data_IF_046343504415
#
_entry.id   IF_046343504415
#
_cell.length_a   1.000
_cell.length_b   1.000
_cell.length_c   1.000
_cell.angle_alpha   90.00
_cell.angle_beta   90.00
_cell.angle_gamma   90.00
#
_symmetry.space_group_name_H-M   'P 1'
#
loop_
_entity.id
_entity.type
_entity.pdbx_description
1 polymer ?
#
# COMPACT_ATOMS: atom_id res chain seq x y z
N UNK A 1 -0.83 -5.82 1.23
CA UNK A 1 0.29 -5.52 1.97
C UNK A 1 0.17 -6.47 3.40
N UNK A 2 1.20 -7.33 3.62
CA UNK A 2 1.29 -8.14 4.69
C UNK A 2 1.33 -6.67 6.15
N UNK A 3 1.94 -6.01 5.83
CA UNK A 3 2.39 -5.31 7.04
C UNK A 3 1.12 -3.87 7.32
N UNK A 4 0.86 -3.57 8.62
CA UNK A 4 -0.46 -3.27 8.65
C UNK A 4 -0.04 -1.49 7.84
N UNK A 5 -0.87 -0.71 7.65
CA UNK A 5 -0.65 0.83 7.59
C UNK A 5 -0.39 1.25 8.63
N UNK A 6 0.24 2.21 8.79
CA UNK A 6 0.85 2.78 10.12
C UNK A 6 0.95 4.57 9.84
N UNK A 7 0.78 5.20 10.43
CA UNK A 7 0.20 6.44 11.10
C UNK A 7 0.83 7.56 11.92
N UNK A 8 1.46 8.55 11.72
CA UNK A 8 1.83 9.49 13.37
C UNK A 8 1.00 10.42 13.62
N UNK A 9 0.50 10.86 14.35
CA UNK A 9 -0.07 12.32 15.00
C UNK A 9 0.69 12.85 15.65
N UNK A 10 0.70 14.28 15.87
CA UNK A 10 1.12 15.17 17.21
C UNK A 10 0.13 16.41 17.35
N UNK A 11 -0.42 16.49 18.06
CA UNK A 11 -1.17 17.06 18.78
C UNK A 11 -0.42 17.94 19.46
N UNK A 12 -0.80 19.26 19.18
CA UNK A 12 -0.65 20.57 20.26
C UNK A 12 -1.64 20.91 21.36
N UNK A 13 -1.20 21.61 22.01
CA UNK A 13 -1.97 21.89 23.20
C UNK A 13 -3.49 21.57 23.72
N UNK A 14 -3.23 20.43 23.36
CA UNK A 14 -4.58 19.53 23.66
C UNK A 14 -5.25 20.20 25.16
N UNK A 15 -6.29 20.16 25.68
CA UNK A 15 -7.24 20.17 26.53
C UNK A 15 -6.89 18.90 27.29
N UNK A 16 -6.78 19.02 29.24
CA UNK A 16 -5.77 17.55 29.71
C UNK A 16 -7.00 16.49 29.78
N UNK A 17 -8.21 16.85 29.29
CA UNK A 17 -9.74 15.39 28.96
C UNK A 17 -9.17 14.85 27.84
N UNK A 18 -8.75 16.41 27.46
CA UNK A 18 -8.74 15.39 25.37
C UNK A 18 -7.50 14.75 25.61
N UNK A 19 -6.26 15.06 26.35
CA UNK A 19 -5.25 14.39 26.19
C UNK A 19 -5.20 12.93 27.20
N UNK A 20 -6.21 12.73 27.83
CA UNK A 20 -6.34 11.60 28.87
C UNK A 20 -7.03 10.34 27.43
N UNK A 21 -7.86 11.18 26.63
CA UNK A 21 -8.95 10.35 26.01
C UNK A 21 -7.88 10.20 24.69
N UNK A 22 -7.02 11.09 24.19
CA UNK A 22 -5.72 10.17 23.27
C UNK A 22 -4.71 9.50 23.62
N UNK A 23 -4.64 9.40 24.90
CA UNK A 23 -3.75 8.37 25.52
C UNK A 23 -4.39 7.24 25.88
N UNK A 24 -5.58 6.56 25.59
CA UNK A 24 -5.98 5.31 25.80
C UNK A 24 -5.77 4.61 24.91
N UNK A 25 -4.85 3.54 24.97
CA UNK A 25 -4.79 2.92 23.75
C UNK A 25 -5.50 1.79 23.82
N UNK A 26 -5.50 1.48 21.94
CA UNK A 26 -6.71 0.50 21.80
C UNK A 26 -7.80 1.61 21.27
N UNK A 27 -7.69 2.67 21.59
CA UNK A 27 -9.30 3.64 20.99
C UNK A 27 -8.96 3.76 19.43
N UNK A 28 -10.15 3.85 18.77
CA UNK A 28 -10.19 3.79 17.09
C UNK A 28 -10.21 5.33 16.89
N UNK A 29 -8.99 5.67 16.04
CA UNK A 29 -8.85 7.35 15.44
C UNK A 29 -8.79 6.98 13.88
N UNK A 30 -9.79 7.82 13.62
CA UNK A 30 -10.50 8.23 12.20
C UNK A 30 -9.66 9.69 12.06
N UNK A 31 -8.55 9.80 10.83
CA UNK A 31 -8.00 10.73 11.17
C UNK A 31 -8.76 11.27 9.09
N UNK A 32 -9.26 12.63 9.28
CA UNK A 32 -9.71 13.18 8.18
C UNK A 32 -9.08 14.37 7.49
N UNK A 33 -9.13 14.62 6.44
CA UNK A 33 -8.46 15.60 5.65
C UNK A 33 -8.97 15.72 4.04
N UNK A 34 -9.06 16.90 3.62
CA UNK A 34 -9.49 17.60 2.80
C UNK A 34 -9.37 19.22 2.44
N UNK A 35 -9.95 19.42 0.91
CA UNK A 35 -9.39 20.84 1.12
C UNK A 35 -11.16 21.35 1.29
N UNK A 36 -11.61 22.62 1.64
CA UNK A 36 -12.97 22.59 1.74
C UNK A 36 -13.32 22.97 0.70
N UNK A 37 -13.08 23.53 -0.49
CA UNK A 37 -13.49 24.12 -1.75
C UNK A 37 -13.75 23.10 -2.59
N UNK A 38 -13.20 21.92 -1.82
CA UNK A 38 -13.41 20.46 -2.90
C UNK A 38 -14.68 20.01 -2.25
N UNK A 39 -13.84 18.22 -2.06
CA UNK A 39 -15.09 17.27 -1.29
C UNK A 39 -14.74 17.33 0.28
N UNK A 40 -14.11 18.56 0.40
CA UNK A 40 -14.54 18.55 2.39
C UNK A 40 -13.10 17.32 2.63
N UNK A 41 -13.18 17.52 4.13
CA UNK A 41 -12.77 16.33 4.75
C UNK A 41 -13.28 14.99 4.80
N UNK A 42 -12.29 14.16 3.96
CA UNK A 42 -13.04 12.44 4.18
C UNK A 42 -11.91 12.16 4.71
N UNK A 43 -12.29 10.40 4.93
CA UNK A 43 -11.36 9.74 5.81
C UNK A 43 -9.95 9.18 4.97
N UNK A 44 -8.72 9.34 5.77
CA UNK A 44 -7.39 9.35 5.00
C UNK A 44 -7.00 8.49 6.12
N UNK A 45 -7.28 7.82 6.89
CA UNK A 45 -6.54 6.65 7.64
C UNK A 45 -7.69 6.27 8.90
N UNK A 46 -7.75 5.44 8.90
CA UNK A 46 -8.49 4.85 10.06
C UNK A 46 -7.29 3.67 10.36
N UNK A 47 -7.32 3.61 12.35
CA UNK A 47 -6.75 2.79 12.67
C UNK A 47 -6.47 2.82 13.99
N UNK A 48 -5.75 2.01 14.81
CA UNK A 48 -6.16 1.69 16.57
C UNK A 48 -4.62 2.74 17.04
N UNK A 49 -4.81 3.22 18.17
CA UNK A 49 -3.81 4.19 18.85
C UNK A 49 -3.34 2.83 19.65
N UNK A 50 -1.55 2.34 19.47
CA UNK A 50 -0.75 1.67 19.76
C UNK A 50 -0.09 1.77 20.59
N UNK A 51 0.26 3.60 20.42
CA UNK A 51 1.17 3.98 22.15
C UNK A 51 0.87 5.67 21.46
N UNK A 52 0.87 6.39 22.71
CA UNK A 52 0.92 7.39 22.75
C UNK A 52 1.41 8.46 24.34
N UNK A 53 2.18 9.24 23.92
CA UNK A 53 2.94 9.83 24.78
C UNK A 53 2.63 11.48 24.48
N UNK A 54 2.41 11.95 26.22
CA UNK A 54 2.63 13.29 26.26
C UNK A 54 3.78 13.98 26.70
N UNK A 55 4.32 14.74 25.97
CA UNK A 55 5.77 15.31 26.52
C UNK A 55 5.44 17.27 26.38
N UNK A 56 6.30 17.87 27.24
CA UNK A 56 6.80 19.16 27.17
C UNK A 56 7.47 19.97 26.63
N UNK A 57 7.77 20.44 25.33
CA UNK A 57 8.86 20.96 24.18
C UNK A 57 8.24 22.77 24.73
N UNK A 58 9.42 23.39 25.05
CA UNK A 58 9.22 24.43 25.58
C UNK A 58 7.65 24.83 25.81
N UNK A 59 7.23 26.68 25.14
CA UNK A 59 5.91 26.25 26.12
C UNK A 59 4.73 25.19 25.31
N UNK A 60 5.39 24.27 24.71
CA UNK A 60 3.77 23.98 24.18
C UNK A 60 4.04 22.25 24.82
N UNK A 61 2.80 21.35 24.96
CA UNK A 61 2.16 20.37 25.29
C UNK A 61 2.45 20.00 23.78
N UNK A 62 2.65 18.53 23.46
CA UNK A 62 3.00 17.67 22.74
C UNK A 62 2.13 16.36 22.86
N UNK A 63 1.31 15.87 22.31
CA UNK A 63 0.94 14.44 22.63
C UNK A 63 1.21 13.85 21.74
N UNK A 64 1.85 12.85 21.45
CA UNK A 64 3.05 11.75 19.84
C UNK A 64 1.82 10.71 20.02
N UNK A 65 0.97 9.98 18.98
CA UNK A 65 0.05 8.91 18.62
C UNK A 65 0.91 7.92 17.75
N UNK A 66 0.88 7.13 17.96
CA UNK A 66 1.46 6.04 16.49
C UNK A 66 0.02 5.08 16.19
N UNK A 67 -0.13 5.17 15.14
CA UNK A 67 -1.47 4.21 15.19
C UNK A 67 -1.27 3.53 13.81
N UNK A 68 -1.90 2.05 14.24
CA UNK A 68 -1.72 1.39 13.44
C UNK A 68 -3.14 0.47 12.81
N UNK A 69 -3.27 0.55 11.16
CA UNK A 69 -4.36 -0.07 10.79
C UNK A 69 -4.66 -1.54 10.84
N UNK A 70 -5.69 -2.46 11.44
CA UNK A 70 -6.38 -3.53 11.13
C UNK A 70 -5.40 -4.56 11.96
N UNK A 71 -4.65 -4.30 12.86
CA UNK A 71 -3.50 -5.08 13.52
C UNK A 71 -4.07 -5.67 14.18
N UNK A 72 -4.98 -5.96 14.70
CA UNK A 72 -5.60 -6.98 15.81
C UNK A 72 -6.09 -7.71 14.88
N UNK A 73 -7.07 -7.56 14.31
CA UNK A 73 -7.81 -8.84 13.11
C UNK A 73 -6.16 -9.49 12.18
N UNK A 74 -5.60 -8.65 11.64
CA UNK A 74 -4.25 -9.30 10.81
C UNK A 74 -3.22 -9.99 11.93
N UNK A 75 -3.21 -9.66 13.13
CA UNK A 75 -2.42 -10.44 14.12
C UNK A 75 -2.72 -11.89 14.62
N UNK A 76 -3.98 -11.52 15.08
CA UNK A 76 -4.54 -12.44 16.01
C UNK A 76 -5.70 -13.33 15.87
N UNK A 77 -6.07 -13.09 14.33
CA UNK A 77 -6.81 -14.19 13.75
C UNK A 77 -6.69 -15.67 13.69
N UNK A 78 -7.32 -16.15 14.06
CA UNK A 78 -6.66 -17.95 13.84
C UNK A 78 -8.09 -18.67 13.19
N UNK A 79 -7.46 -19.32 12.44
CA UNK A 79 -8.90 -20.54 11.84
C UNK A 79 -8.21 -22.04 12.30
N UNK A 80 -9.43 -22.74 12.31
CA UNK A 80 -9.60 -24.10 11.98
C UNK A 80 -10.12 -24.43 10.79
N UNK A 81 -9.76 -24.97 9.48
CA UNK A 81 -10.75 -25.22 8.61
C UNK A 81 -10.81 -26.44 7.75
N UNK A 82 -11.48 -26.53 7.55
CA UNK A 82 -11.55 -28.05 6.60
C UNK A 82 -12.64 -28.02 5.38
N UNK A 83 -12.23 -28.64 4.33
CA UNK A 83 -12.83 -28.57 3.29
C UNK A 83 -12.95 -29.57 2.03
N UNK A 84 -14.08 -30.05 1.95
CA UNK A 84 -13.80 -31.17 1.04
C UNK A 84 -12.93 -31.01 -0.29
N UNK A 85 -12.64 -32.23 -0.94
CA UNK A 85 -12.41 -32.80 -2.18
C UNK A 85 -13.29 -31.98 -3.48
N UNK A 86 -12.70 -31.61 -4.02
CA UNK A 86 -13.50 -30.57 -5.30
C UNK A 86 -14.11 -29.15 -4.65
N UNK A 87 -13.86 -28.86 -3.68
CA UNK A 87 -14.06 -27.10 -3.23
C UNK A 87 -13.38 -26.25 -4.25
N UNK A 88 -14.30 -25.47 -4.55
CA UNK A 88 -14.18 -24.70 -5.27
C UNK A 88 -12.86 -23.12 -4.42
N UNK A 89 -11.54 -22.70 -4.95
CA UNK A 89 -11.05 -22.18 -4.32
C UNK A 89 -11.25 -20.72 -4.17
N UNK A 90 -12.29 -20.37 -4.50
CA UNK A 90 -13.44 -18.84 -4.52
C UNK A 90 -14.46 -19.72 -3.12
N UNK A 91 -14.55 -20.76 -2.89
CA UNK A 91 -15.67 -20.66 -1.78
C UNK A 91 -14.40 -20.89 -0.73
N UNK A 92 -13.30 -21.83 -0.78
CA UNK A 92 -12.25 -21.47 0.10
C UNK A 92 -11.52 -20.23 0.40
N UNK A 93 -11.67 -19.33 -0.20
CA UNK A 93 -11.15 -17.98 -0.14
C UNK A 93 -12.39 -17.21 0.80
N UNK A 94 -13.57 -17.57 0.54
CA UNK A 94 -14.49 -16.62 0.65
C UNK A 94 -14.98 -17.10 2.56
N UNK A 95 -14.70 -18.41 2.78
CA UNK A 95 -14.67 -19.29 4.34
C UNK A 95 -13.39 -18.55 4.91
N UNK A 96 -11.93 -18.54 4.19
CA UNK A 96 -11.25 -18.12 5.04
C UNK A 96 -11.51 -16.72 5.53
N UNK A 97 -11.52 -15.73 4.51
CA UNK A 97 -11.41 -14.27 4.37
C UNK A 97 -12.56 -13.68 6.07
N UNK A 98 -13.57 -14.40 5.44
CA UNK A 98 -15.04 -14.07 6.89
C UNK A 98 -13.99 -14.11 8.07
N UNK A 99 -13.36 -15.11 8.48
CA UNK A 99 -12.50 -15.16 9.71
C UNK A 99 -11.81 -13.75 10.21
N UNK A 100 -11.40 -12.70 9.54
CA UNK A 100 -10.73 -11.14 9.78
C UNK A 100 -11.63 -10.42 10.64
N UNK A 101 -12.75 -11.09 10.63
CA UNK A 101 -13.90 -10.35 11.19
C UNK A 101 -14.50 -8.67 10.23
N UNK A 102 -13.86 -8.30 9.08
CA UNK A 102 -13.46 -7.43 8.67
C UNK A 102 -14.75 -6.88 7.26
N UNK A 103 -15.43 -6.15 7.09
CA UNK A 103 -15.59 -6.23 5.43
C UNK A 103 -14.71 -6.63 4.20
N UNK A 104 -15.30 -7.38 3.15
CA UNK A 104 -14.52 -7.71 2.26
C UNK A 104 -14.90 -7.07 1.05
N UNK A 105 -14.17 -6.49 0.34
CA UNK A 105 -14.25 -6.25 -0.79
C UNK A 105 -13.28 -6.77 -1.86
N UNK A 106 -13.98 -7.18 -2.83
CA UNK A 106 -13.47 -8.00 -4.29
C UNK A 106 -13.33 -7.06 -5.17
N UNK A 107 -12.52 -6.88 -6.37
CA UNK A 107 -12.25 -7.15 -7.70
C UNK A 107 -11.53 -7.74 -8.50
N UNK A 108 -12.23 -8.60 -8.57
CA UNK A 108 -11.70 -10.23 -9.03
C UNK A 108 -12.78 -10.12 -10.83
N UNK A 109 -12.53 -9.58 -11.19
CA UNK A 109 -13.88 -9.92 -12.57
C UNK A 109 -12.40 -10.61 -13.39
N UNK A 110 -12.80 -11.71 -14.19
CA UNK A 110 -12.34 -12.51 -14.98
C UNK A 110 -11.08 -13.46 -14.14
N UNK A 111 -11.05 -13.48 -12.67
CA UNK A 111 -10.53 -14.62 -12.66
C UNK A 111 -10.93 -16.24 -12.68
N UNK A 112 -10.33 -16.80 -13.08
CA UNK A 112 -10.59 -18.17 -13.38
C UNK A 112 -10.67 -18.95 -12.05
N UNK A 113 -11.57 -19.62 -12.04
CA UNK A 113 -11.83 -20.16 -10.64
C UNK A 113 -11.10 -21.82 -10.56
N UNK A 114 -10.75 -22.17 -9.69
CA UNK A 114 -9.91 -23.47 -9.46
C UNK A 114 -10.22 -24.16 -8.61
N UNK A 115 -9.98 -25.64 -8.36
CA UNK A 115 -10.58 -26.30 -7.79
C UNK A 115 -9.46 -27.52 -6.79
N UNK A 116 -10.07 -27.45 -5.54
CA UNK A 116 -8.66 -28.20 -4.87
C UNK A 116 -8.87 -29.63 -4.56
N UNK A 117 -8.74 -29.99 -5.52
CA UNK A 117 -9.17 -31.80 -5.81
C UNK A 117 -8.84 -33.08 -4.47
N UNK A 118 -7.83 -32.30 -3.81
CA UNK A 118 -7.74 -33.19 -2.77
C UNK A 118 -8.21 -32.54 -1.39
N UNK A 119 -8.89 -31.40 -1.76
CA UNK A 119 -9.49 -30.43 -0.57
C UNK A 119 -8.55 -29.81 0.18
N UNK A 120 -9.27 -28.83 1.07
CA UNK A 120 -7.87 -27.91 1.72
C UNK A 120 -8.34 -27.88 3.48
N UNK A 121 -7.26 -28.34 3.92
CA UNK A 121 -7.40 -28.02 5.02
C UNK A 121 -6.38 -27.03 6.01
N UNK A 122 -6.68 -26.62 6.91
CA UNK A 122 -5.46 -25.53 7.58
C UNK A 122 -5.88 -24.81 8.96
N UNK A 123 -4.79 -25.01 9.41
CA UNK A 123 -4.63 -24.55 10.95
C UNK A 123 -3.51 -23.79 11.40
N UNK A 124 -4.16 -22.54 11.69
CA UNK A 124 -3.10 -21.20 12.08
C UNK A 124 -3.85 -19.81 11.59
N UNK A 125 -2.99 -19.17 11.22
CA UNK A 125 -3.00 -17.59 11.36
C UNK A 125 -3.95 -16.99 10.07
N UNK A 126 -5.23 -16.96 9.77
CA UNK A 126 -5.88 -15.93 9.00
C UNK A 126 -5.33 -15.76 7.66
N UNK A 127 -4.10 -14.74 7.48
CA UNK A 127 -3.14 -14.30 6.71
C UNK A 127 -2.88 -15.35 6.02
N UNK A 128 -2.05 -16.13 6.58
CA UNK A 128 -1.09 -16.95 6.38
C UNK A 128 -2.34 -18.09 5.27
N UNK A 129 -3.24 -18.48 5.79
CA UNK A 129 -3.97 -18.81 4.98
C UNK A 129 -4.71 -18.39 3.60
N UNK A 130 -5.11 -16.98 3.87
CA UNK A 130 -5.33 -15.95 2.74
C UNK A 130 -4.16 -16.16 1.95
N UNK A 131 -2.78 -16.12 2.16
CA UNK A 131 -1.56 -15.73 1.28
C UNK A 131 -1.57 -17.16 0.66
N UNK A 132 -1.80 -18.34 1.17
CA UNK A 132 -2.18 -19.53 0.02
C UNK A 132 -3.28 -19.50 -0.62
N UNK A 133 -4.11 -19.20 -0.41
CA UNK A 133 -5.20 -19.54 -1.32
C UNK A 133 -5.28 -18.01 -2.39
N UNK A 134 -4.90 -17.36 -1.86
CA UNK A 134 -4.85 -15.81 -2.70
C UNK A 134 -4.09 -16.56 -3.84
N UNK A 135 -2.25 -16.51 -3.61
CA UNK A 135 -0.92 -17.53 -4.63
C UNK A 135 -1.78 -18.02 -5.13
N UNK A 136 -2.76 -19.09 -5.12
CA UNK A 136 -3.09 -20.11 -5.85
C UNK A 136 -4.11 -20.03 -6.99
N UNK A 137 -5.31 -18.90 -6.41
CA UNK A 137 -6.09 -18.49 -7.46
C UNK A 137 -5.12 -17.20 -8.05
N UNK A 138 -3.93 -16.84 -7.94
CA UNK A 138 -3.15 -15.72 -8.47
C UNK A 138 -3.51 -14.14 -8.22
N UNK A 139 -4.42 -14.32 -7.03
CA UNK A 139 -4.94 -13.12 -6.47
C UNK A 139 -3.45 -12.21 -5.61
N UNK A 140 -4.17 -11.07 -5.39
CA UNK A 140 -3.46 -10.50 -3.78
C UNK A 140 -4.35 -9.87 -2.90
N UNK A 141 -4.24 -9.48 -1.82
CA UNK A 141 -5.47 -9.59 -0.87
C UNK A 141 -4.26 -8.08 -0.07
N UNK A 142 -5.10 -7.21 1.15
CA UNK A 142 -4.41 -6.22 1.49
C UNK A 142 -6.15 -5.68 2.51
N UNK A 143 -5.28 -5.37 4.11
CA UNK A 143 -5.91 -4.87 4.90
C UNK A 143 -5.71 -3.18 4.44
N UNK A 144 -6.79 -2.41 4.20
CA UNK A 144 -6.48 -0.90 4.52
C UNK A 144 -8.37 -0.33 4.89
N UNK A 145 -7.72 0.52 5.64
CA UNK A 145 -9.11 1.57 6.12
C UNK A 145 -11.00 0.69 6.88
N UNK A 146 -9.63 -0.33 7.66
CA UNK A 146 -10.68 -1.45 8.09
C UNK A 146 -11.28 -2.56 7.17
N UNK A 147 -11.08 -3.01 5.96
CA UNK A 147 -10.97 -3.62 5.06
C UNK A 147 -10.76 -4.75 4.58
N UNK A 148 -11.03 -5.68 4.12
CA UNK A 148 -9.79 -6.63 3.17
C UNK A 148 -10.39 -6.70 1.96
N UNK A 149 -9.50 -5.82 1.10
CA UNK A 149 -9.37 -6.58 -0.33
C UNK A 149 -8.50 -7.44 -1.10
N UNK A 150 -9.28 -7.63 -2.00
CA UNK A 150 -8.70 -8.63 -2.88
C UNK A 150 -8.84 -8.11 -4.37
N UNK A 151 -8.01 -8.21 -5.26
CA UNK A 151 -7.91 -8.11 -6.40
C UNK A 151 -6.74 -8.86 -7.24
N UNK A 152 -6.96 -9.31 -8.65
CA UNK A 152 -5.88 -9.75 -9.60
C UNK A 152 -4.61 -9.49 -9.43
N UNK A 153 -3.58 -10.30 -9.33
CA UNK A 153 -2.09 -9.84 -8.83
C UNK A 153 -1.45 -8.96 -10.12
N UNK A 154 -1.16 -7.92 -9.17
CA UNK A 154 -0.71 -7.05 -10.39
C UNK A 154 -1.53 -5.88 -10.60
N UNK A 155 -3.45 -6.40 -10.41
CA UNK A 155 -4.50 -5.60 -10.80
C UNK A 155 -4.78 -4.33 -10.07
N UNK A 156 -5.68 -3.47 -10.55
CA UNK A 156 -6.49 -2.31 -9.81
C UNK A 156 -7.70 -2.17 -8.79
N UNK A 157 -7.84 -1.62 -8.13
CA UNK A 157 -8.66 -1.53 -7.28
C UNK A 157 -10.07 -0.74 -7.89
N UNK A 158 -9.56 0.34 -8.80
CA UNK A 158 -10.81 1.41 -9.02
C UNK A 158 -11.19 0.98 -10.36
N UNK A 159 -11.86 1.21 -11.01
CA UNK A 159 -12.21 1.30 -12.60
C UNK A 159 -12.34 2.60 -13.02
N UNK A 160 -12.32 3.80 -12.39
CA UNK A 160 -11.96 4.76 -12.17
C UNK A 160 -10.45 5.40 -12.34
N UNK A 161 -9.63 6.13 -13.01
CA UNK A 161 -8.23 6.35 -13.12
C UNK A 161 -8.30 7.51 -12.60
N UNK A 162 -7.18 8.26 -11.15
CA UNK A 162 -7.03 9.39 -10.74
C UNK A 162 -6.13 10.52 -11.97
N UNK A 163 -6.41 11.42 -13.06
CA UNK A 163 -5.68 12.13 -13.61
C UNK A 163 -4.67 12.80 -12.57
N UNK A 164 -3.02 12.52 -12.95
CA UNK A 164 -2.32 13.54 -12.23
C UNK A 164 -1.45 14.11 -13.39
N UNK A 165 -1.63 15.45 -12.93
CA UNK A 165 -0.70 16.63 -13.90
C UNK A 165 -0.43 17.55 -13.41
N UNK A 166 0.04 18.49 -13.95
CA UNK A 166 0.70 19.52 -13.57
C UNK A 166 -0.55 20.40 -13.04
N UNK A 167 -1.71 20.55 -13.81
CA UNK A 167 -2.73 21.17 -13.59
C UNK A 167 -3.79 20.66 -12.58
N UNK A 168 -3.75 19.41 -12.07
CA UNK A 168 -4.59 18.46 -11.17
C UNK A 168 -3.95 18.61 -10.01
N UNK A 169 -2.86 19.26 -9.53
CA UNK A 169 -2.11 19.48 -8.30
C UNK A 169 -0.77 18.41 -8.15
N UNK A 170 -0.57 17.72 -9.21
CA UNK A 170 0.97 16.94 -9.32
C UNK A 170 2.09 18.14 -8.75
N UNK A 171 2.81 17.87 -7.85
CA UNK A 171 3.84 18.68 -7.53
C UNK A 171 5.69 18.10 -8.05
N UNK A 172 5.90 19.23 -8.99
CA UNK A 172 6.90 18.80 -9.71
C UNK A 172 7.09 17.41 -10.71
N UNK A 173 7.97 17.11 -10.76
CA UNK A 173 8.07 15.64 -11.57
C UNK A 173 8.61 14.83 -11.41
N UNK A 174 7.41 13.50 -12.18
CA UNK A 174 7.78 12.23 -11.82
C UNK A 174 8.85 11.48 -11.85
N UNK A 175 9.53 11.17 -10.60
CA UNK A 175 10.81 10.20 -10.25
C UNK A 175 11.05 9.04 -10.52
N UNK A 176 11.98 8.27 -11.46
CA UNK A 176 11.64 7.19 -11.70
C UNK A 176 12.23 6.57 -10.18
N UNK A 177 11.86 5.27 -10.06
CA UNK A 177 12.29 4.49 -8.95
C UNK A 177 12.86 3.28 -10.20
N UNK A 178 13.87 3.04 -9.55
CA UNK A 178 14.49 1.91 -10.37
C UNK A 178 15.60 1.25 -8.81
N UNK A 179 15.65 -0.11 -9.47
CA UNK A 179 16.20 -1.15 -8.26
C UNK A 179 17.72 -1.49 -9.67
N UNK A 180 19.07 -1.20 -9.30
CA UNK A 180 19.95 -1.91 -9.72
C UNK A 180 20.32 -3.20 -9.31
N UNK A 181 20.25 -3.62 -10.56
CA UNK A 181 20.76 -5.02 -10.12
C UNK A 181 21.87 -6.08 -11.10
N UNK A 182 22.69 -7.03 -11.29
CA UNK A 182 23.52 -7.95 -11.73
C UNK A 182 22.60 -8.71 -12.99
N UNK A 183 23.79 -8.29 -14.29
CA UNK A 183 23.20 -9.30 -15.12
C UNK A 183 22.71 -10.44 -14.96
N UNK A 184 23.48 -11.53 -13.83
CA UNK A 184 22.73 -13.15 -13.63
C UNK A 184 21.62 -12.24 -12.86
N UNK A 185 21.66 -11.98 -11.87
CA UNK A 185 19.99 -11.78 -11.15
C UNK A 185 18.98 -11.36 -11.99
N UNK A 186 19.54 -10.52 -13.50
CA UNK A 186 18.30 -9.92 -13.96
C UNK A 186 17.72 -11.55 -14.94
N UNK A 187 18.70 -12.40 -15.47
CA UNK A 187 18.59 -12.91 -16.34
C UNK A 187 18.08 -14.72 -15.63
N UNK A 188 18.47 -14.63 -14.13
CA UNK A 188 17.71 -15.54 -13.63
C UNK A 188 15.96 -15.07 -13.20
N UNK A 189 15.42 -14.18 -13.07
CA UNK A 189 14.09 -13.11 -12.50
C UNK A 189 13.35 -13.55 -14.00
N UNK A 190 14.02 -13.79 -15.21
CA UNK A 190 13.91 -13.78 -16.55
C UNK A 190 13.68 -12.62 -17.31
N UNK A 191 13.95 -11.28 -16.64
CA UNK A 191 14.09 -10.13 -17.11
C UNK A 191 14.75 -9.93 -18.33
N UNK A 192 14.36 -9.50 -19.82
CA UNK A 192 14.70 -9.75 -20.95
C UNK A 192 14.68 -7.72 -20.67
N UNK A 193 15.64 -7.31 -21.70
CA UNK A 193 16.36 -5.78 -21.99
C UNK A 193 15.04 -5.20 -23.51
N UNK A 194 14.87 -4.16 -23.13
CA UNK A 194 13.45 -3.96 -24.21
C UNK A 194 12.66 -4.02 -23.53
N UNK A 195 12.23 -4.28 -22.70
CA UNK A 195 10.65 -4.50 -22.17
C UNK A 195 10.48 -2.89 -21.26
N UNK A 196 9.33 -2.88 -21.33
CA UNK A 196 8.60 -1.29 -20.50
C UNK A 196 9.27 -0.87 -19.22
N UNK A 197 10.23 -0.05 -19.17
CA UNK A 197 10.93 0.05 -17.85
C UNK A 197 12.28 -0.35 -17.05
N UNK A 198 12.61 -1.39 -18.74
CA UNK A 198 13.82 -1.54 -18.32
C UNK A 198 14.88 -0.99 -19.18
N UNK A 199 16.01 -0.08 -18.11
CA UNK A 199 16.66 0.57 -18.93
C UNK A 199 18.32 -0.26 -18.79
N UNK A 200 19.16 -0.63 -19.89
CA UNK A 200 20.56 -1.01 -19.76
C UNK A 200 21.66 0.18 -19.09
N UNK A 201 21.67 0.44 -17.68
CA UNK A 201 22.82 1.26 -17.61
C UNK A 201 24.08 0.62 -17.55
N UNK A 202 25.74 0.81 -18.20
CA UNK A 202 26.82 0.45 -17.97
C UNK A 202 27.36 1.11 -16.79
N UNK A 203 27.36 1.00 -15.63
CA UNK A 203 28.23 1.40 -15.00
C UNK A 203 29.32 1.04 -15.04
N UNK A 204 30.91 1.83 -15.26
CA UNK A 204 32.05 1.31 -15.56
C UNK A 204 32.64 1.76 -13.73
N UNK A 205 31.83 0.57 -12.90
CA UNK A 205 32.99 1.20 -11.17
C UNK A 205 34.28 0.24 -11.44
N UNK A 206 35.18 1.67 -11.40
CA UNK A 206 36.34 1.53 -11.35
C UNK A 206 36.99 1.19 -9.73
N UNK A 207 36.39 0.08 -9.46
CA UNK A 207 36.74 -1.16 -8.57
C UNK A 207 38.47 -1.58 -9.00
N UNK A 208 39.20 -1.32 -8.43
CA UNK A 208 40.87 -1.65 -8.50
C UNK A 208 40.84 -2.84 -8.08
N UNK A 209 40.11 -3.43 -7.37
CA UNK A 209 40.23 -5.26 -6.94
C UNK A 209 38.84 -5.92 -7.09
N UNK A 210 38.60 -5.13 -8.47
CA UNK A 210 37.14 -6.36 -9.18
C UNK A 210 37.47 -6.82 -10.01
N UNK A 211 37.59 -7.80 -10.55
CA UNK A 211 38.55 -8.69 -11.59
C UNK A 211 37.34 -8.58 -12.45
N UNK A 212 36.39 -8.37 -12.50
CA UNK A 212 34.85 -9.06 -13.09
C UNK A 212 34.29 -7.40 -13.69
N UNK A 213 34.08 -6.69 -14.48
CA UNK A 213 33.07 -5.74 -14.87
C UNK A 213 31.52 -6.39 -14.67
N UNK A 214 30.89 -6.18 -13.83
CA UNK A 214 29.72 -6.57 -13.03
C UNK A 214 29.05 -5.29 -14.03
N UNK A 215 28.01 -5.98 -15.03
CA UNK A 215 27.47 -4.49 -15.65
C UNK A 215 26.48 -4.78 -14.95
N UNK A 216 25.96 -3.40 -14.34
CA UNK A 216 24.48 -3.34 -13.54
C UNK A 216 23.46 -3.14 -14.63
N UNK A 217 22.74 -3.13 -14.43
CA UNK A 217 21.28 -3.25 -15.00
C UNK A 217 20.29 -2.64 -14.11
N UNK A 218 19.83 -1.45 -14.79
CA UNK A 218 18.70 -1.14 -13.80
C UNK A 218 17.32 -1.13 -14.00
N UNK A 219 16.69 -1.93 -13.72
CA UNK A 219 14.85 -1.84 -13.80
C UNK A 219 14.14 -0.92 -13.58
N UNK A 220 13.78 0.07 -14.15
CA UNK A 220 12.53 0.88 -13.88
C UNK A 220 11.55 0.40 -13.46
N UNK A 221 10.72 0.23 -12.03
CA UNK A 221 10.16 -0.43 -11.61
C UNK A 221 8.66 0.20 -10.97
N UNK A 222 8.90 2.25 -11.89
CA UNK A 222 7.61 2.60 -11.54
C UNK A 222 8.59 4.04 -11.45
N UNK A 223 7.14 5.28 -11.14
CA UNK A 223 7.68 6.64 -11.07
C UNK A 223 7.42 6.54 -8.97
N UNK A 224 7.72 7.66 -8.41
CA UNK A 224 7.45 8.42 -7.37
C UNK A 224 6.97 9.68 -7.77
N UNK A 225 5.93 10.09 -7.65
CA UNK A 225 5.20 11.28 -7.57
C UNK A 225 4.98 11.90 -6.31
N UNK A 226 4.66 12.85 -6.24
CA UNK A 226 4.14 13.93 -5.24
C UNK A 226 3.16 14.92 -5.87
N UNK A 227 1.74 14.89 -5.09
CA UNK A 227 0.76 16.29 -5.17
C UNK A 227 0.26 16.74 -4.35
N UNK A 228 -0.88 17.62 -4.42
CA UNK A 228 -1.69 18.12 -3.35
C UNK A 228 -2.43 17.04 -2.67
N UNK A 229 -2.76 17.25 -1.47
CA UNK A 229 -3.06 16.01 -0.77
C UNK A 229 -4.78 15.76 -1.34
N UNK A 230 -4.73 13.98 -2.14
CA UNK A 230 -5.63 13.90 -2.28
C UNK A 230 -6.13 12.19 -2.27
N UNK A 231 -7.24 12.38 -1.16
CA UNK A 231 -7.40 11.08 -0.85
C UNK A 231 -8.23 9.89 -1.60
N UNK A 232 -7.79 9.87 -3.22
CA UNK A 232 -8.21 9.09 -4.23
C UNK A 232 -7.02 8.44 -4.92
N UNK A 233 -5.90 9.19 -3.72
CA UNK A 233 -4.66 8.19 -4.45
C UNK A 233 -4.41 7.26 -3.14
N UNK A 234 -4.61 6.36 -3.04
CA UNK A 234 -4.56 5.05 -2.20
C UNK A 234 -3.65 3.50 -2.66
N UNK A 235 -3.33 2.84 -1.80
CA UNK A 235 -2.53 2.04 -2.24
C UNK A 235 -3.70 1.08 -3.12
N UNK A 236 -3.70 0.46 -4.49
CA UNK A 236 -4.40 -0.23 -5.45
C UNK A 236 -4.94 0.44 -6.15
N UNK A 237 -4.80 2.12 -5.96
CA UNK A 237 -5.67 2.94 -7.45
C UNK A 237 -4.91 3.03 -8.21
N UNK A 238 -6.19 3.47 -9.56
CA UNK A 238 -5.50 3.85 -10.54
C UNK A 238 -5.26 5.33 -11.17
N UNK A 239 -3.98 5.50 -11.66
CA UNK A 239 -3.79 6.68 -11.63
C UNK A 239 -3.22 7.03 -13.33
N UNK A 240 -3.62 8.01 -13.86
CA UNK A 240 -3.06 7.97 -15.17
C UNK A 240 -2.07 9.34 -15.18
N UNK A 241 -0.86 9.32 -15.15
CA UNK A 241 -0.15 10.42 -15.54
C UNK A 241 0.14 11.39 -16.62
N UNK A 242 0.19 12.50 -16.55
CA UNK A 242 0.55 13.35 -17.52
C UNK A 242 1.73 14.48 -17.04
N UNK A 243 2.67 13.69 -17.80
CA UNK A 243 4.16 14.86 -17.55
C UNK A 243 4.92 14.73 -18.64
N UNK A 244 5.97 15.98 -18.58
CA UNK A 244 6.83 15.93 -19.53
C UNK A 244 7.58 14.41 -19.71
N UNK A 245 7.58 13.45 -20.64
CA UNK A 245 8.48 12.32 -21.20
C UNK A 245 7.41 11.06 -20.24
N UNK A 246 6.02 11.43 -19.86
CA UNK A 246 5.34 10.26 -19.30
C UNK A 246 3.89 10.84 -20.37
N UNK A 247 3.12 10.42 -21.51
CA UNK A 247 1.98 10.85 -22.18
C UNK A 247 0.95 10.38 -21.95
N UNK A 248 0.26 10.53 -20.92
CA UNK A 248 -0.88 10.18 -20.09
C UNK A 248 -0.81 8.51 -19.87
N UNK A 249 0.40 8.03 -19.38
CA UNK A 249 0.67 6.41 -19.04
C UNK A 249 -0.19 6.51 -18.13
N UNK A 250 -0.67 4.89 -17.75
CA UNK A 250 -1.40 4.44 -16.36
C UNK A 250 -0.47 3.67 -15.97
N UNK A 251 -0.69 3.60 -14.14
CA UNK A 251 -0.32 3.11 -12.99
C UNK A 251 -0.97 2.73 -11.74
N UNK A 252 -0.67 1.51 -11.22
CA UNK A 252 -1.53 1.54 -10.12
C UNK A 252 -0.07 1.90 -8.82
N UNK A 253 -0.92 2.43 -8.06
CA UNK A 253 -0.51 3.02 -6.64
C UNK A 253 0.07 1.78 -6.14
N UNK A 254 0.96 1.75 -5.68
CA UNK A 254 1.76 0.93 -4.95
C UNK A 254 1.74 1.33 -3.23
N UNK A 255 2.00 2.37 -3.02
CA UNK A 255 2.69 3.10 -1.71
C UNK A 255 1.87 4.45 -1.65
N UNK A 256 1.14 4.79 -0.64
CA UNK A 256 0.83 6.47 -0.51
C UNK A 256 0.97 6.72 0.71
N UNK A 257 1.87 7.75 0.60
CA UNK A 257 2.29 8.87 2.02
C UNK A 257 1.48 9.92 1.94
N UNK A 258 0.55 10.00 3.03
CA UNK A 258 -0.18 11.56 2.87
C UNK A 258 0.79 12.36 3.99
N UNK A 259 0.99 13.75 4.06
CA UNK A 259 1.71 14.54 4.87
C UNK A 259 1.11 15.88 4.89
N UNK A 260 0.48 16.78 6.24
CA UNK A 260 -0.03 17.33 6.77
C UNK A 260 -0.50 17.85 7.85
N UNK A 261 -0.52 19.49 7.45
CA UNK A 261 0.00 19.89 8.90
C UNK A 261 -0.93 21.38 9.17
N UNK A 262 -1.44 21.77 10.06
CA UNK A 262 -2.77 22.63 10.73
C UNK A 262 -2.12 24.27 10.41
N UNK A 263 -0.86 24.01 10.64
CA UNK A 263 -0.16 25.34 10.84
C UNK A 263 1.17 25.68 9.77
N UNK A 264 1.16 24.23 9.45
CA UNK A 264 2.20 24.93 8.02
C UNK A 264 1.53 24.99 6.40
N UNK A 265 2.19 24.80 5.66
CA UNK A 265 1.80 24.72 4.09
C UNK A 265 1.88 23.85 3.05
N UNK A 266 1.92 22.88 3.94
CA UNK A 266 2.39 20.79 3.32
C UNK A 266 1.53 20.08 3.98
N UNK A 267 0.53 20.43 2.77
CA UNK A 267 -0.98 19.36 2.99
C UNK A 267 -0.67 18.55 0.99
N UNK A 268 0.01 17.35 1.36
CA UNK A 268 0.87 16.25 -0.05
C UNK A 268 0.19 14.87 -0.01
N UNK A 269 0.03 14.79 -0.96
CA UNK A 269 0.84 12.94 -1.30
C UNK A 269 1.52 12.74 -2.00
N UNK A 270 2.78 11.56 -1.47
CA UNK A 270 3.37 11.22 -2.42
C UNK A 270 3.07 9.26 -2.31
N UNK A 271 2.89 9.05 -3.69
CA UNK A 271 2.98 8.17 -4.37
C UNK A 271 3.68 7.16 -5.14
N UNK A 272 4.15 6.04 -4.68
CA UNK A 272 5.20 5.23 -5.35
C UNK A 272 3.85 4.29 -6.74
N UNK A 273 4.20 4.43 -7.85
CA UNK A 273 3.46 4.25 -9.33
C UNK A 273 4.36 3.26 -9.31
N UNK A 274 3.11 2.03 -9.81
CA UNK A 274 4.29 0.64 -10.41
C UNK A 274 2.95 0.23 -12.30
N UNK A 275 3.98 -0.09 -13.05
CA UNK A 275 3.60 -0.05 -14.25
C UNK A 275 2.45 -1.36 -14.26
N UNK A 276 1.34 -1.18 -15.22
CA UNK A 276 0.14 -2.11 -15.47
C UNK A 276 0.61 -3.47 -15.98
#
# INVERSE_FOLDING_TARGET
>A
SKTANQASLKIYNAAPSTITMLETINNIVIIKAGYVKDIGAITIFTGTNCRSLTYQDGPDTITEMELLDSVIPLRDAKISVSFPPNTSAMTVLDGVAKNFGLPIKKSISKVQDKQYVGGFAYNGRVRDAMDRVCNYLGLEWSAQDGEIQIIKKGGVYADTAVVLSKDTGMIGYPRREAKTMTEKTAAKQGIKYGQKGIVRTVVDVEDPTAKLKDRVTLEVQGYRVKSLLNPAIYPGAYVQVKSRGIDGEFFRVEEARYSGDTHGQEWSVEALLRFI
#
